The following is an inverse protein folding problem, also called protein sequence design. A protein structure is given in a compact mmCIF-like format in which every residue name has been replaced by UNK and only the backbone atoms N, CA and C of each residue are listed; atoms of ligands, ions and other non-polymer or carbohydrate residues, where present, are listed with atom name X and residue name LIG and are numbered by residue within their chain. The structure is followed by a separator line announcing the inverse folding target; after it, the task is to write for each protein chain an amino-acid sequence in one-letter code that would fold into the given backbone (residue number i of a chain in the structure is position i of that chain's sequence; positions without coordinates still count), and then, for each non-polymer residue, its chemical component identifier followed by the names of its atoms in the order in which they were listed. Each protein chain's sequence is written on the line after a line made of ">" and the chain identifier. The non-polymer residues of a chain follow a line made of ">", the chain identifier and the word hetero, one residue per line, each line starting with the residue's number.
data_IF_985685009349
#
_entry.id   IF_985685009349
#
_cell.length_a   1.000
_cell.length_b   1.000
_cell.length_c   1.000
_cell.angle_alpha   90.00
_cell.angle_beta   90.00
_cell.angle_gamma   90.00
#
_symmetry.space_group_name_H-M   'P 1'
#
loop_
_entity.id
_entity.type
_entity.pdbx_description
1 polymer ?
#
# COMPACT_ATOMS: atom_id res chain seq x y z
N UNK A 1 87.43 -18.62 68.28
CA UNK A 1 86.22 -19.01 68.42
C UNK A 1 85.38 -18.15 67.71
N UNK A 2 85.08 -18.29 67.33
CA UNK A 2 83.56 -17.40 66.14
C UNK A 2 82.01 -17.85 66.20
N UNK A 3 81.78 -17.30 66.76
CA UNK A 3 79.91 -17.40 67.07
C UNK A 3 79.45 -16.91 65.74
N UNK A 4 78.97 -17.16 64.27
CA UNK A 4 78.00 -16.41 63.56
C UNK A 4 76.69 -16.49 64.23
N UNK A 5 76.39 -15.83 64.31
CA UNK A 5 74.81 -14.84 64.54
C UNK A 5 74.29 -15.34 62.74
N UNK A 6 73.41 -16.36 62.84
CA UNK A 6 72.60 -16.73 61.89
C UNK A 6 71.24 -15.75 62.49
N UNK A 7 70.91 -14.36 61.61
CA UNK A 7 69.81 -14.10 61.55
C UNK A 7 68.26 -14.37 60.92
N UNK A 8 68.01 -15.25 61.56
CA UNK A 8 66.46 -16.00 60.77
C UNK A 8 65.52 -15.00 60.23
N UNK A 9 65.46 -14.51 59.54
CA UNK A 9 64.43 -13.73 58.76
C UNK A 9 63.39 -14.60 58.39
N UNK A 10 61.91 -14.94 59.81
CA UNK A 10 60.63 -15.35 59.50
C UNK A 10 60.12 -14.68 58.54
N UNK A 11 60.12 -15.23 56.94
CA UNK A 11 59.35 -14.28 56.08
C UNK A 11 58.25 -14.58 56.15
N UNK A 12 57.38 -12.91 56.96
CA UNK A 12 56.14 -12.88 57.28
C UNK A 12 55.17 -12.91 55.80
N UNK A 13 54.70 -13.83 55.05
CA UNK A 13 54.07 -13.79 54.62
C UNK A 13 53.06 -13.54 54.48
N UNK A 14 52.11 -12.67 55.80
CA UNK A 14 50.69 -12.60 56.12
C UNK A 14 50.63 -11.20 55.65
N UNK A 15 51.26 -10.27 55.31
CA UNK A 15 51.21 -8.64 55.18
C UNK A 15 50.53 -8.75 53.39
N UNK A 16 51.31 -9.66 52.46
CA UNK A 16 51.16 -9.88 50.87
C UNK A 16 49.59 -10.18 50.96
N UNK A 17 49.49 -11.30 51.61
CA UNK A 17 48.26 -11.62 50.91
C UNK A 17 46.83 -10.68 51.73
N UNK A 18 47.15 -10.04 52.28
CA UNK A 18 45.97 -9.28 52.48
C UNK A 18 45.99 -7.93 51.51
N UNK A 19 46.87 -7.29 50.84
CA UNK A 19 47.23 -6.63 49.81
C UNK A 19 46.23 -6.97 48.48
N UNK A 20 47.01 -8.65 48.03
CA UNK A 20 46.01 -8.89 47.27
C UNK A 20 45.06 -9.21 47.18
N UNK A 21 44.12 -9.50 48.78
CA UNK A 21 43.10 -9.74 48.80
C UNK A 21 41.90 -8.27 48.09
N UNK A 22 42.53 -7.26 48.71
CA UNK A 22 42.24 -5.62 48.90
C UNK A 22 41.75 -5.56 46.94
N UNK A 23 43.17 -5.96 46.30
CA UNK A 23 43.15 -5.36 45.04
C UNK A 23 41.90 -6.91 44.46
N UNK A 24 42.33 -7.95 44.50
CA UNK A 24 41.30 -8.58 44.43
C UNK A 24 39.43 -8.38 44.27
N UNK A 25 39.27 -7.43 45.80
CA UNK A 25 37.85 -7.27 46.15
C UNK A 25 37.52 -6.25 45.18
N UNK A 26 38.76 -4.93 45.16
CA UNK A 26 38.39 -3.81 44.43
C UNK A 26 38.50 -4.44 42.80
N UNK A 27 39.09 -5.63 42.13
CA UNK A 27 39.08 -5.90 40.48
C UNK A 27 37.08 -6.90 40.60
N UNK A 28 36.87 -7.08 41.43
CA UNK A 28 35.48 -7.95 41.88
C UNK A 28 34.56 -6.41 41.67
N UNK A 29 34.53 -5.94 42.22
CA UNK A 29 33.10 -4.68 42.45
C UNK A 29 33.55 -3.83 40.68
N UNK A 30 34.69 -3.93 40.03
CA UNK A 30 35.22 -3.09 39.13
C UNK A 30 34.33 -3.71 37.91
N UNK A 31 34.29 -5.38 38.00
CA UNK A 31 33.96 -6.10 37.37
C UNK A 31 32.52 -6.28 37.48
N UNK A 32 31.81 -6.09 38.76
CA UNK A 32 30.53 -6.69 38.99
C UNK A 32 29.81 -4.95 38.75
N UNK A 33 30.51 -4.03 38.95
CA UNK A 33 29.73 -2.82 38.49
C UNK A 33 29.93 -2.43 36.78
N UNK A 34 30.37 -2.96 36.24
CA UNK A 34 30.28 -2.90 34.66
C UNK A 34 29.29 -4.09 34.16
N UNK A 35 29.70 -4.88 34.89
CA UNK A 35 28.37 -6.32 34.56
C UNK A 35 26.96 -5.52 35.11
N UNK A 36 26.84 -5.07 35.65
CA UNK A 36 25.07 -4.82 36.58
C UNK A 36 24.76 -3.67 36.09
N UNK A 37 25.99 -2.26 36.24
CA UNK A 37 25.24 -0.50 35.79
C UNK A 37 25.35 -1.23 33.98
N UNK A 38 25.80 -1.80 33.27
CA UNK A 38 26.07 -2.14 31.95
C UNK A 38 24.46 -2.94 31.56
N UNK A 39 24.30 -3.77 31.89
CA UNK A 39 23.12 -4.68 32.03
C UNK A 39 21.96 -3.46 32.12
N UNK A 40 21.91 -3.04 33.50
CA UNK A 40 20.41 -1.88 33.19
C UNK A 40 20.52 -0.79 32.21
N UNK A 41 21.79 -0.30 31.65
CA UNK A 41 21.90 0.35 31.34
C UNK A 41 21.39 0.41 29.84
N UNK A 42 21.46 -1.03 28.96
CA UNK A 42 21.12 -1.88 27.96
C UNK A 42 19.96 -1.55 28.09
N UNK A 43 19.06 -2.23 29.15
CA UNK A 43 17.49 -2.28 29.47
C UNK A 43 16.65 -1.18 28.95
N UNK A 44 17.77 -0.34 29.75
CA UNK A 44 17.33 1.30 30.33
C UNK A 44 17.07 2.21 28.41
N UNK A 45 18.00 1.72 27.97
CA UNK A 45 18.20 1.94 26.41
C UNK A 45 17.00 1.48 25.47
N UNK A 46 16.32 0.15 25.65
CA UNK A 46 15.65 -0.66 25.07
C UNK A 46 14.35 -0.05 25.24
N UNK A 47 14.30 0.38 26.70
CA UNK A 47 13.12 1.03 27.16
C UNK A 47 12.44 2.31 26.74
N UNK A 48 14.21 3.40 26.88
CA UNK A 48 13.71 4.56 26.11
C UNK A 48 13.78 4.54 24.60
N UNK A 49 13.85 3.38 24.03
CA UNK A 49 13.44 3.25 22.26
C UNK A 49 12.06 2.84 22.04
N UNK A 50 11.66 2.32 23.40
CA UNK A 50 10.27 1.56 22.72
C UNK A 50 9.16 2.61 23.39
N UNK A 51 9.44 3.30 24.71
CA UNK A 51 8.81 5.07 24.74
C UNK A 51 8.55 6.35 23.72
N UNK A 52 9.79 6.02 23.03
CA UNK A 52 9.61 6.90 22.04
C UNK A 52 9.02 6.63 20.69
N UNK A 53 8.97 5.36 20.36
CA UNK A 53 8.59 4.40 19.53
C UNK A 53 6.98 5.38 19.79
N UNK A 54 6.45 4.35 21.10
CA UNK A 54 5.15 4.32 21.52
C UNK A 54 4.46 6.30 21.35
N UNK A 55 5.11 7.12 21.95
CA UNK A 55 5.18 8.20 21.88
C UNK A 55 4.73 8.69 20.95
N UNK A 56 6.08 8.68 19.51
CA UNK A 56 5.74 9.04 18.16
C UNK A 56 4.26 8.50 17.44
N UNK A 57 4.00 7.30 17.90
CA UNK A 57 2.72 6.45 17.51
C UNK A 57 1.57 6.93 17.79
N UNK A 58 1.50 7.27 19.05
CA UNK A 58 0.29 7.83 19.70
C UNK A 58 0.37 9.60 19.65
N UNK A 59 1.41 10.13 19.43
CA UNK A 59 1.17 11.50 18.76
C UNK A 59 0.72 11.77 17.02
N UNK A 60 1.50 10.69 16.34
CA UNK A 60 0.76 10.87 15.17
C UNK A 60 -0.44 10.17 15.12
N UNK A 61 -1.39 9.10 15.92
CA UNK A 61 -2.56 9.31 15.92
C UNK A 61 -3.73 10.38 16.64
N UNK A 62 -3.09 10.94 17.21
CA UNK A 62 -3.71 12.04 17.51
C UNK A 62 -3.64 12.85 16.77
N UNK A 63 -2.90 13.37 16.27
CA UNK A 63 -2.33 14.20 15.29
C UNK A 63 -3.52 14.39 14.03
N UNK A 64 -4.12 13.26 13.46
CA UNK A 64 -4.65 12.73 12.43
C UNK A 64 -6.30 12.59 13.06
N UNK A 65 -6.32 12.47 14.59
CA UNK A 65 -7.75 12.92 14.60
C UNK A 65 -7.98 14.07 15.11
N UNK A 66 -7.03 15.22 14.91
CA UNK A 66 -7.21 16.72 15.56
C UNK A 66 -6.92 16.68 16.62
N UNK A 67 -6.71 15.88 17.53
CA UNK A 67 -6.44 16.04 19.01
C UNK A 67 -4.76 16.20 19.69
N UNK A 68 -4.95 16.97 20.76
CA UNK A 68 -3.40 17.55 21.00
C UNK A 68 -2.62 16.69 20.78
N UNK A 69 -1.53 16.31 19.56
CA UNK A 69 -0.77 15.37 19.49
C UNK A 69 0.67 15.23 20.65
N UNK A 70 1.25 16.59 20.78
CA UNK A 70 1.78 17.09 22.19
C UNK A 70 1.97 16.36 23.77
N UNK A 71 0.30 16.99 23.69
CA UNK A 71 0.22 15.99 25.19
C UNK A 71 -0.16 14.70 24.80
N UNK A 72 -0.64 14.12 23.79
CA UNK A 72 -0.53 12.64 23.45
C UNK A 72 0.74 11.63 23.58
N UNK A 73 1.86 12.31 22.85
CA UNK A 73 2.85 11.62 22.75
C UNK A 73 3.69 11.74 24.03
N UNK A 74 3.62 13.10 24.89
CA UNK A 74 3.55 13.00 26.41
C UNK A 74 3.13 11.98 27.09
N UNK A 75 1.81 11.70 27.45
CA UNK A 75 1.29 11.02 27.90
C UNK A 75 1.90 9.34 28.03
N UNK A 76 2.14 9.21 26.47
CA UNK A 76 2.58 7.74 25.71
C UNK A 76 3.58 7.35 26.78
N UNK A 77 4.75 8.42 26.39
CA UNK A 77 6.30 8.65 26.98
C UNK A 77 6.05 8.10 28.85
N UNK A 78 5.13 8.69 29.01
CA UNK A 78 4.88 8.70 30.85
C UNK A 78 4.69 7.46 30.67
N UNK A 79 3.49 6.72 30.32
CA UNK A 79 2.80 5.59 31.08
C UNK A 79 4.07 4.30 30.58
N UNK A 80 5.19 4.77 29.54
CA UNK A 80 5.98 3.97 29.78
C UNK A 80 7.64 4.48 30.46
N UNK A 81 7.60 5.13 31.56
CA UNK A 81 8.20 5.73 32.81
C UNK A 81 9.01 6.91 32.53
N UNK A 82 8.73 7.41 31.38
CA UNK A 82 9.67 8.56 31.14
C UNK A 82 8.82 9.73 31.41
N UNK A 83 8.95 10.77 32.53
CA UNK A 83 7.98 11.52 33.02
C UNK A 83 8.50 13.00 32.21
N UNK A 84 9.28 13.03 31.68
CA UNK A 84 9.58 14.84 31.12
C UNK A 84 10.06 15.36 32.47
N UNK A 85 10.37 15.45 33.33
CA UNK A 85 10.49 16.21 34.82
C UNK A 85 11.62 16.82 34.75
N UNK A 86 12.67 16.49 33.36
CA UNK A 86 14.30 17.23 33.62
C UNK A 86 15.42 17.30 34.15
N UNK A 87 14.66 15.80 35.31
CA UNK A 87 16.04 15.39 35.77
C UNK A 87 16.28 14.21 35.61
N UNK A 88 15.32 13.16 35.37
CA UNK A 88 15.38 11.19 35.48
C UNK A 88 15.28 11.26 33.88
N UNK A 89 14.04 12.26 33.59
CA UNK A 89 14.04 12.10 31.58
C UNK A 89 13.44 13.41 31.15
N UNK A 90 14.24 13.79 29.84
CA UNK A 90 13.61 14.70 29.28
C UNK A 90 13.07 13.97 28.26
N UNK A 91 11.74 14.36 27.38
CA UNK A 91 11.49 14.17 26.02
C UNK A 91 10.87 15.23 25.41
N UNK A 92 11.94 15.12 24.15
CA UNK A 92 11.94 16.20 23.13
C UNK A 92 10.82 15.78 21.63
N UNK A 93 9.73 16.79 21.65
CA UNK A 93 8.68 16.09 20.60
C UNK A 93 9.04 17.43 19.32
N UNK A 94 9.54 16.85 18.23
CA UNK A 94 9.57 17.86 16.78
C UNK A 94 8.83 17.24 15.65
N UNK A 95 8.18 18.26 15.00
CA UNK A 95 7.82 18.42 14.05
C UNK A 95 7.41 20.25 12.81
N UNK A 96 8.43 19.80 12.35
CA UNK A 96 9.01 18.83 11.15
C UNK A 96 9.99 18.00 12.15
N UNK A 97 10.89 17.22 11.91
CA UNK A 97 12.22 15.95 12.69
C UNK A 97 12.97 17.30 12.62
N UNK A 98 13.96 17.13 13.21
CA UNK A 98 15.37 17.67 13.30
C UNK A 98 16.52 17.04 13.21
N UNK A 99 16.29 15.81 12.81
CA UNK A 99 17.69 14.91 13.01
C UNK A 99 16.96 13.82 12.11
N UNK A 100 17.80 12.92 11.42
CA UNK A 100 17.65 12.01 10.50
C UNK A 100 17.59 12.23 9.20
N UNK A 101 16.74 11.35 8.50
CA UNK A 101 16.52 11.39 6.89
C UNK A 101 15.08 12.12 6.57
N UNK A 102 14.29 12.57 7.38
CA UNK A 102 12.87 13.09 7.69
C UNK A 102 13.05 14.81 7.52
N UNK A 103 14.38 15.15 8.12
CA UNK A 103 14.74 16.86 8.32
C UNK A 103 13.49 17.45 7.69
N UNK A 104 12.61 18.22 8.03
CA UNK A 104 12.16 19.42 7.40
C UNK A 104 10.67 18.90 6.95
N UNK A 105 10.55 17.70 6.99
CA UNK A 105 9.10 17.29 6.57
C UNK A 105 8.27 17.20 7.76
N UNK A 106 7.19 18.17 7.11
CA UNK A 106 6.01 18.40 8.62
C UNK A 106 4.89 17.16 8.40
N UNK A 107 5.02 16.08 7.34
CA UNK A 107 4.19 14.96 8.11
C UNK A 107 5.05 13.76 8.99
N UNK A 108 5.88 14.19 9.75
CA UNK A 108 6.74 13.49 10.50
C UNK A 108 6.77 13.96 11.77
N UNK A 109 6.99 13.04 12.65
CA UNK A 109 6.88 13.45 14.18
C UNK A 109 8.11 12.92 15.00
N UNK A 110 8.85 13.24 15.29
CA UNK A 110 10.30 12.79 15.71
C UNK A 110 9.79 12.81 17.08
N UNK A 111 10.29 12.04 17.85
CA UNK A 111 10.48 12.01 19.51
C UNK A 111 11.55 11.15 20.18
N UNK A 112 12.04 12.05 21.32
CA UNK A 112 13.48 11.67 21.33
C UNK A 112 13.36 11.74 22.90
N UNK A 113 13.65 10.15 23.36
CA UNK A 113 13.59 10.26 24.90
C UNK A 113 15.32 10.03 25.56
N UNK A 114 15.58 11.13 26.35
CA UNK A 114 17.19 10.96 27.18
C UNK A 114 16.27 10.77 28.72
N UNK A 115 17.10 9.30 29.05
CA UNK A 115 16.87 8.83 30.52
C UNK A 115 17.99 9.05 31.41
N UNK A 116 18.07 9.56 32.53
CA UNK A 116 19.23 9.48 33.01
C UNK A 116 19.24 8.96 34.24
N UNK A 117 19.72 7.33 34.23
CA UNK A 117 19.72 6.23 35.23
C UNK A 117 21.11 6.45 36.29
N UNK A 118 20.62 6.26 37.63
CA UNK A 118 21.61 6.33 38.10
C UNK A 118 22.18 5.17 38.12
N UNK A 119 23.61 4.41 38.87
CA UNK A 119 24.84 3.78 38.53
C UNK A 119 24.50 3.22 40.00
N UNK A 120 24.19 2.14 39.90
CA UNK A 120 24.70 1.49 41.43
C UNK A 120 26.20 1.87 42.01
N UNK A 121 27.13 0.82 41.05
CA UNK A 121 28.41 0.75 41.23
C UNK A 121 29.44 1.59 41.03
N UNK A 122 28.92 1.92 39.40
CA UNK A 122 29.50 3.15 38.76
C UNK A 122 30.12 4.59 38.98
N UNK A 123 28.82 4.81 40.82
CA UNK A 123 29.04 5.87 41.44
C UNK A 123 30.57 6.26 42.40
N UNK A 124 31.07 4.73 42.41
CA UNK A 124 32.02 4.57 43.30
C UNK A 124 33.55 5.00 42.54
N UNK A 125 33.77 5.05 41.14
CA UNK A 125 34.69 5.10 40.54
C UNK A 125 34.61 6.21 39.69
N UNK A 126 33.22 6.72 39.87
CA UNK A 126 33.28 8.89 39.22
C UNK A 126 32.14 8.49 38.42
N UNK A 127 31.40 7.54 37.58
CA UNK A 127 30.21 7.43 37.05
C UNK A 127 28.85 7.71 37.92
N UNK A 128 28.59 8.53 38.28
CA UNK A 128 26.98 8.99 38.86
C UNK A 128 25.83 7.90 38.20
N UNK A 129 25.77 8.62 37.19
CA UNK A 129 24.49 8.69 35.66
C UNK A 129 25.02 8.23 34.74
N UNK A 130 24.44 7.49 33.86
CA UNK A 130 24.44 6.91 32.49
C UNK A 130 23.30 7.12 31.67
N UNK A 131 23.54 8.40 30.56
CA UNK A 131 22.56 8.69 29.72
C UNK A 131 22.62 8.02 28.67
N UNK A 132 20.92 7.29 28.40
CA UNK A 132 20.43 6.65 27.35
C UNK A 132 19.56 7.17 26.44
N UNK A 133 19.67 7.31 24.85
CA UNK A 133 18.48 8.07 24.46
C UNK A 133 18.05 6.86 23.58
N UNK A 134 16.74 7.64 23.65
CA UNK A 134 15.65 6.46 22.71
C UNK A 134 15.26 7.64 21.55
N UNK A 135 15.19 6.80 20.27
CA UNK A 135 14.68 7.79 19.04
C UNK A 135 13.74 7.21 18.40
N UNK A 136 12.70 7.54 17.83
CA UNK A 136 11.90 7.21 16.87
C UNK A 136 10.77 8.30 16.20
N UNK A 137 10.71 8.20 15.00
CA UNK A 137 9.76 9.00 13.80
C UNK A 137 8.97 8.15 13.56
N UNK A 138 7.81 8.85 13.48
CA UNK A 138 6.58 8.16 13.06
C UNK A 138 6.36 9.23 11.58
N UNK A 139 5.30 8.89 10.82
CA UNK A 139 4.50 9.68 9.40
C UNK A 139 3.54 9.57 9.68
N UNK A 140 2.77 10.60 9.40
CA UNK A 140 1.75 10.85 9.78
C UNK A 140 0.79 11.38 8.51
N UNK A 141 0.06 10.22 7.98
CA UNK A 141 -0.84 10.42 6.18
C UNK A 141 -2.62 10.63 6.68
N UNK A 142 -2.95 11.95 6.30
CA UNK A 142 -3.76 12.32 6.66
C UNK A 142 -4.88 11.76 6.02
N UNK A 143 -6.26 11.35 5.87
CA UNK A 143 -7.17 10.77 5.13
C UNK A 143 -7.45 11.59 4.03
N UNK A 144 -7.30 11.50 3.01
CA UNK A 144 -7.09 11.94 1.35
C UNK A 144 -7.70 11.31 0.21
N UNK A 145 -8.85 12.20 -0.53
CA UNK A 145 -8.94 11.47 -1.93
C UNK A 145 -7.80 11.52 -2.87
N UNK A 146 -7.61 10.25 -3.40
CA UNK A 146 -6.57 10.55 -4.42
C UNK A 146 -6.79 9.12 -5.25
N UNK A 147 -5.72 9.41 -6.17
CA UNK A 147 -5.37 8.27 -6.96
C UNK A 147 -5.08 6.56 -6.65
N UNK A 148 -6.08 5.98 -6.94
CA UNK A 148 -6.01 4.33 -6.53
C UNK A 148 -4.65 3.91 -6.83
N UNK A 149 -3.99 3.11 -6.03
CA UNK A 149 -2.77 2.30 -6.59
C UNK A 149 -1.77 3.30 -7.25
N UNK A 150 -1.60 4.18 -6.74
CA UNK A 150 -0.32 5.33 -7.42
C UNK A 150 -0.52 5.54 -9.13
N UNK A 151 -1.95 5.45 -9.14
CA UNK A 151 -2.04 5.75 -11.25
C UNK A 151 -1.31 4.29 -11.50
N UNK A 152 -1.08 3.23 -11.41
CA UNK A 152 -1.24 2.29 -12.18
C UNK A 152 -2.13 2.27 -13.21
N UNK A 153 -2.00 1.80 -14.34
CA UNK A 153 -3.37 1.70 -15.21
C UNK A 153 -4.05 0.07 -15.48
N UNK A 154 -3.32 -0.74 -15.25
CA UNK A 154 -3.42 -2.20 -15.10
C UNK A 154 -3.24 -2.20 -13.64
N UNK A 155 -4.31 -3.02 -13.13
CA UNK A 155 -4.00 -3.11 -11.45
C UNK A 155 -3.87 -4.45 -11.69
N UNK A 156 -3.59 -5.83 -11.15
CA UNK A 156 -4.09 -6.94 -10.71
C UNK A 156 -4.05 -7.30 -9.12
N UNK A 157 -4.97 -7.72 -8.63
CA UNK A 157 -5.08 -7.55 -6.82
C UNK A 157 -4.84 -8.74 -6.15
N UNK A 158 -4.88 -10.21 -6.54
CA UNK A 158 -4.54 -11.11 -6.67
C UNK A 158 -3.66 -11.45 -5.78
N UNK A 159 -3.16 -11.70 -4.86
CA UNK A 159 -2.44 -11.95 -3.65
C UNK A 159 -1.89 -13.06 -3.92
N UNK A 160 -2.37 -14.18 -4.46
CA UNK A 160 -1.33 -15.50 -4.63
C UNK A 160 -2.32 -15.87 -6.61
N UNK A 161 -1.42 -16.38 -6.93
CA UNK A 161 -1.84 -16.90 -8.05
C UNK A 161 -0.83 -18.30 -8.58
N UNK A 162 -1.09 -19.58 -9.31
CA UNK A 162 -0.47 -20.78 -10.07
C UNK A 162 -0.03 -20.07 -11.49
N UNK A 163 1.08 -20.68 -12.27
CA UNK A 163 1.17 -21.08 -13.12
C UNK A 163 0.65 -21.07 -14.68
N UNK A 164 -1.07 -22.25 -14.14
CA UNK A 164 -1.96 -22.89 -14.69
C UNK A 164 -2.91 -22.58 -14.79
N UNK A 165 -3.34 -22.01 -13.93
CA UNK A 165 -5.57 -21.75 -14.01
C UNK A 165 -5.86 -20.85 -13.45
N UNK A 166 -5.01 -20.45 -12.41
CA UNK A 166 -5.07 -18.63 -11.45
C UNK A 166 -3.80 -18.26 -11.45
N UNK A 167 -3.36 -17.36 -13.14
CA UNK A 167 -3.05 -16.21 -13.41
C UNK A 167 -3.05 -14.57 -12.82
N UNK A 168 -2.20 -14.27 -11.93
CA UNK A 168 -2.67 -13.09 -11.66
C UNK A 168 -2.76 -12.09 -12.93
N UNK A 169 -1.84 -11.63 -13.77
CA UNK A 169 -1.76 -11.50 -14.68
C UNK A 169 -1.42 -11.76 -16.02
N UNK A 170 -1.62 -12.29 -17.40
CA UNK A 170 -1.63 -13.18 -18.32
C UNK A 170 -1.70 -12.41 -19.47
N UNK A 171 -0.30 -12.34 -20.03
CA UNK A 171 -0.50 -11.48 -21.46
C UNK A 171 -0.06 -13.11 -22.30
N UNK A 172 -1.13 -13.72 -23.29
CA UNK A 172 -1.10 -14.60 -24.38
C UNK A 172 -1.59 -14.54 -25.66
N UNK A 173 -1.29 -15.21 -26.63
CA UNK A 173 -1.77 -15.27 -28.03
C UNK A 173 -0.76 -13.45 -28.38
N UNK A 174 -1.11 -13.06 -29.56
CA UNK A 174 -0.54 -12.15 -30.29
C UNK A 174 -1.23 -10.78 -29.69
N UNK A 175 -1.68 -10.36 -28.29
CA UNK A 175 -1.96 -8.96 -28.42
C UNK A 175 -1.20 -8.53 -28.14
N UNK A 176 -1.43 -6.91 -28.38
CA UNK A 176 0.04 -5.85 -28.26
C UNK A 176 -1.28 -4.83 -27.42
N UNK A 177 -0.41 -4.58 -26.06
CA UNK A 177 -0.91 -3.52 -25.04
C UNK A 177 -0.29 -2.18 -25.66
N UNK A 178 -0.53 -1.14 -25.61
CA UNK A 178 0.58 0.55 -25.42
C UNK A 178 -0.24 1.01 -24.19
N UNK A 179 0.99 1.23 -23.43
CA UNK A 179 0.43 2.09 -22.08
C UNK A 179 0.68 3.36 -22.66
N UNK A 180 0.30 4.57 -22.47
CA UNK A 180 0.22 6.14 -22.75
C UNK A 180 -0.48 6.85 -21.06
N UNK A 181 0.85 6.80 -20.43
CA UNK A 181 0.49 7.04 -18.79
C UNK A 181 -0.19 5.64 -17.52
N UNK A 182 0.57 6.00 -16.76
CA UNK A 182 0.38 4.87 -16.01
C UNK A 182 1.13 3.98 -16.14
N UNK A 183 1.31 2.12 -15.17
CA UNK A 183 1.91 1.40 -15.40
C UNK A 183 1.39 0.22 -15.19
N UNK A 184 1.92 -0.89 -14.68
CA UNK A 184 1.43 -2.49 -14.49
C UNK A 184 1.97 -2.50 -13.02
N UNK A 185 0.70 -2.73 -12.09
CA UNK A 185 0.93 -3.20 -11.40
C UNK A 185 0.05 -4.88 -11.05
N UNK A 186 0.92 -6.07 -10.29
CA UNK A 186 0.66 -7.45 -10.00
C UNK A 186 0.80 -7.81 -8.35
N UNK A 187 0.12 -7.71 -8.09
CA UNK A 187 0.33 -8.45 -6.69
C UNK A 187 0.50 -9.76 -6.30
N UNK A 188 0.46 -10.80 -7.38
CA UNK A 188 0.86 -11.65 -6.42
C UNK A 188 2.04 -12.04 -5.86
N UNK A 189 2.30 -13.03 -4.95
CA UNK A 189 3.54 -13.47 -4.43
C UNK A 189 4.18 -14.66 -5.15
N UNK A 190 4.00 -15.14 -6.06
CA UNK A 190 4.31 -16.04 -6.91
C UNK A 190 5.68 -15.73 -7.69
N UNK A 191 6.47 -16.87 -7.57
CA UNK A 191 7.58 -16.49 -7.60
C UNK A 191 8.51 -16.67 -8.92
N UNK A 192 7.34 -17.00 -9.73
CA UNK A 192 7.76 -17.76 -11.01
C UNK A 192 6.77 -16.50 -12.45
N UNK A 193 5.55 -16.79 -12.14
CA UNK A 193 4.52 -16.40 -12.94
C UNK A 193 3.71 -15.48 -12.22
N UNK A 194 3.88 -14.51 -11.27
CA UNK A 194 2.70 -13.86 -11.12
C UNK A 194 2.37 -12.54 -12.53
N UNK A 195 3.30 -12.35 -13.17
CA UNK A 195 3.48 -12.27 -14.19
C UNK A 195 3.89 -13.18 -15.27
N UNK A 196 3.18 -13.19 -16.09
CA UNK A 196 2.92 -14.33 -17.57
C UNK A 196 3.03 -13.63 -18.51
N UNK A 197 3.59 -13.71 -19.80
CA UNK A 197 3.97 -13.50 -21.06
C UNK A 197 4.19 -14.93 -21.92
N UNK A 198 3.53 -15.30 -22.77
CA UNK A 198 3.46 -16.23 -23.34
C UNK A 198 2.93 -16.09 -24.84
N UNK A 199 3.41 -16.68 -25.60
CA UNK A 199 3.45 -16.30 -27.37
C UNK A 199 3.94 -15.27 -27.80
N UNK A 200 3.44 -14.33 -28.65
CA UNK A 200 3.72 -13.27 -29.06
C UNK A 200 3.24 -11.94 -28.88
N UNK A 201 2.27 -12.12 -27.50
CA UNK A 201 1.84 -10.97 -27.46
C UNK A 201 3.01 -9.43 -26.48
N UNK A 202 2.75 -8.53 -27.04
CA UNK A 202 3.91 -7.73 -26.72
C UNK A 202 3.11 -6.26 -26.22
N UNK A 203 4.27 -5.52 -24.87
CA UNK A 203 3.62 -4.28 -23.99
C UNK A 203 4.50 -3.56 -24.54
N UNK A 204 4.08 -1.98 -25.05
CA UNK A 204 4.54 -1.16 -25.55
C UNK A 204 4.00 0.16 -24.62
N UNK A 205 5.29 0.56 -23.89
CA UNK A 205 4.97 1.73 -22.96
C UNK A 205 5.56 3.17 -23.43
N UNK A 206 4.78 4.16 -23.87
CA UNK A 206 5.17 5.30 -24.10
C UNK A 206 5.98 6.08 -23.58
N UNK A 207 5.78 6.04 -22.40
CA UNK A 207 7.04 6.64 -21.65
C UNK A 207 7.24 5.73 -19.90
N UNK A 208 8.02 6.07 -19.30
CA UNK A 208 9.17 6.17 -18.35
C UNK A 208 8.00 4.88 -17.06
N UNK A 209 6.46 4.69 -17.19
CA UNK A 209 5.66 3.93 -16.65
C UNK A 209 6.24 2.97 -16.42
N UNK A 210 6.32 2.42 -14.66
CA UNK A 210 6.62 0.71 -14.61
C UNK A 210 5.87 -0.26 -15.00
N UNK A 211 6.47 -1.74 -14.87
CA UNK A 211 5.66 -2.77 -15.31
C UNK A 211 6.29 -3.64 -13.39
N UNK A 212 5.57 -3.17 -12.39
CA UNK A 212 6.00 -3.26 -11.27
C UNK A 212 4.92 -4.90 -10.84
N UNK A 213 5.33 -5.84 -9.93
CA UNK A 213 5.16 -7.07 -9.44
C UNK A 213 5.98 -7.98 -8.32
N UNK A 214 5.26 -7.93 -7.38
CA UNK A 214 5.80 -8.66 -6.68
C UNK A 214 6.59 -9.83 -5.70
N UNK A 215 5.79 -10.76 -7.06
CA UNK A 215 6.78 -11.84 -6.90
C UNK A 215 7.46 -11.88 -8.43
N UNK A 216 7.63 -12.76 -8.73
CA UNK A 216 8.25 -13.52 -10.10
C UNK A 216 7.40 -13.15 -11.64
N UNK A 217 8.34 -13.01 -12.75
CA UNK A 217 8.02 -13.37 -13.95
C UNK A 217 8.50 -13.60 -14.76
N UNK A 218 7.66 -14.14 -15.39
CA UNK A 218 7.85 -15.22 -16.76
C UNK A 218 7.53 -14.59 -17.91
N UNK A 219 8.80 -14.46 -18.67
CA UNK A 219 8.33 -13.40 -19.68
C UNK A 219 9.49 -14.61 -21.19
N UNK A 220 8.08 -14.93 -21.65
CA UNK A 220 9.17 -15.42 -23.52
C UNK A 220 9.80 -15.24 -24.27
N UNK A 221 9.30 -13.85 -24.38
CA UNK A 221 10.20 -12.85 -25.17
C UNK A 221 10.47 -11.70 -24.86
N UNK A 222 11.45 -11.60 -24.48
CA UNK A 222 11.69 -10.07 -23.76
C UNK A 222 11.61 -8.76 -24.58
N UNK A 223 11.89 -8.93 -25.90
CA UNK A 223 11.97 -8.16 -26.80
C UNK A 223 10.41 -7.45 -27.06
N UNK A 224 9.63 -8.02 -27.02
CA UNK A 224 8.45 -8.14 -27.14
C UNK A 224 7.56 -6.38 -25.87
N UNK A 225 8.31 -6.43 -24.85
CA UNK A 225 8.15 -5.38 -23.77
C UNK A 225 9.28 -4.37 -24.10
N UNK A 226 9.03 -3.00 -23.96
CA UNK A 226 9.75 -2.10 -24.87
C UNK A 226 9.22 -0.85 -23.84
N UNK A 227 9.56 0.20 -23.70
CA UNK A 227 11.24 0.09 -23.33
C UNK A 227 11.23 -0.01 -21.90
N UNK A 228 10.24 -0.72 -21.25
CA UNK A 228 10.34 -1.47 -19.72
C UNK A 228 10.44 -2.64 -19.61
N UNK A 229 11.38 -3.03 -18.46
CA UNK A 229 11.80 -3.95 -17.80
C UNK A 229 10.19 -4.61 -16.59
N UNK A 230 10.27 -5.27 -16.28
CA UNK A 230 9.70 -6.14 -15.50
C UNK A 230 10.47 -5.92 -14.33
N UNK A 231 9.85 -4.97 -12.86
CA UNK A 231 10.49 -5.17 -12.27
C UNK A 231 9.81 -6.25 -10.92
N UNK A 232 10.62 -7.31 -10.86
CA UNK A 232 10.08 -8.22 -9.35
C UNK A 232 10.26 -7.20 -7.73
N UNK A 233 10.02 -7.75 -6.94
CA UNK A 233 10.24 -7.86 -5.46
C UNK A 233 9.03 -6.21 -5.36
N UNK A 234 8.58 -6.02 -5.74
CA UNK A 234 7.82 -5.17 -5.00
C UNK A 234 7.02 -4.82 -4.21
N UNK A 235 6.45 -3.78 -3.05
CA UNK A 235 6.00 -4.42 -1.67
C UNK A 235 4.55 -5.01 -2.28
N UNK A 236 4.14 -5.72 -1.55
CA UNK A 236 2.78 -6.49 -1.96
C UNK A 236 1.58 -5.50 -0.69
N UNK A 237 0.50 -5.17 -1.80
CA UNK A 237 -0.88 -4.17 -1.56
C UNK A 237 -1.81 -5.44 -0.87
N UNK A 238 -2.31 -4.98 0.67
CA UNK A 238 -3.08 -5.66 0.90
C UNK A 238 -4.63 -6.09 0.22
N UNK A 239 -5.37 -6.85 0.24
CA UNK A 239 -6.21 -7.88 -0.46
C UNK A 239 -7.17 -8.13 0.90
N UNK A 240 -8.47 -7.92 0.68
CA UNK A 240 -8.87 -6.34 0.13
C UNK A 240 -7.96 -5.26 0.47
N UNK A 241 -7.85 -4.37 -0.62
CA UNK A 241 -7.15 -2.87 -0.82
C UNK A 241 -7.81 -1.79 0.51
N UNK A 242 -6.95 -1.28 0.97
CA UNK A 242 -6.84 -0.26 2.60
C UNK A 242 -7.68 0.46 2.03
N UNK A 243 -8.18 1.22 1.25
CA UNK A 243 -8.84 2.15 0.81
C UNK A 243 -10.57 2.15 0.95
N UNK A 244 -11.34 3.03 0.97
CA UNK A 244 -12.98 2.87 1.78
C UNK A 244 -13.14 2.69 -0.25
N UNK A 245 -14.14 1.69 -0.27
CA UNK A 245 -14.39 1.18 -1.43
C UNK A 245 -15.95 2.23 -1.32
N UNK A 246 -16.17 2.64 -2.82
CA UNK A 246 -17.32 3.43 -3.02
C UNK A 246 -18.74 2.82 -2.49
N UNK A 247 -18.86 4.01 -1.82
CA UNK A 247 -20.26 3.93 -0.85
C UNK A 247 -21.57 5.08 -1.93
N UNK A 248 -21.55 4.14 -3.13
CA UNK A 248 -22.31 4.93 -4.44
C UNK A 248 -23.50 3.62 -4.36
N UNK A 249 -24.91 4.08 -4.79
CA UNK A 249 -26.11 3.62 -5.33
C UNK A 249 -27.07 4.50 -5.52
N UNK A 250 -28.47 3.57 -6.04
CA UNK A 250 -29.17 4.57 -6.72
C UNK A 250 -30.44 4.94 -5.97
N UNK A 251 -30.32 4.56 -4.62
CA UNK A 251 -31.55 5.06 -3.53
C UNK A 251 -32.90 4.11 -4.08
N UNK A 252 -33.94 4.80 -4.17
CA UNK A 252 -35.35 4.24 -4.51
C UNK A 252 -35.22 4.64 -6.10
N UNK A 253 -34.05 5.09 -7.08
CA UNK A 253 -34.79 5.61 -8.18
C UNK A 253 -34.59 4.50 -8.95
N UNK A 254 -35.90 4.25 -10.04
CA UNK A 254 -36.13 3.30 -10.92
C UNK A 254 -35.65 3.86 -12.12
N UNK A 255 -34.85 2.64 -13.07
CA UNK A 255 -34.38 3.36 -14.11
C UNK A 255 -35.88 3.06 -15.12
N UNK A 256 -36.05 3.90 -16.37
CA UNK A 256 -37.33 3.83 -17.12
C UNK A 256 -36.76 4.09 -18.75
N UNK A 257 -37.32 3.00 -19.55
CA UNK A 257 -36.99 2.62 -20.91
C UNK A 257 -37.69 3.37 -21.65
N UNK A 258 -37.48 4.60 -22.13
CA UNK A 258 -38.09 4.54 -23.71
C UNK A 258 -37.48 3.95 -25.06
N UNK A 259 -38.27 2.89 -25.77
CA UNK A 259 -38.12 2.04 -27.03
C UNK A 259 -38.29 2.90 -28.15
N UNK A 260 -39.13 4.11 -28.26
CA UNK A 260 -39.40 4.88 -29.14
C UNK A 260 -38.04 6.05 -29.70
N UNK A 261 -37.69 6.31 -28.53
CA UNK A 261 -35.84 7.01 -28.67
C UNK A 261 -34.98 6.08 -28.36
N UNK A 262 -35.13 4.98 -28.13
CA UNK A 262 -33.87 3.78 -27.65
C UNK A 262 -33.03 4.61 -26.54
N UNK A 263 -33.38 5.13 -25.58
CA UNK A 263 -32.89 5.57 -24.34
C UNK A 263 -33.80 5.12 -23.16
N UNK A 264 -32.42 5.33 -21.71
CA UNK A 264 -32.85 4.54 -20.69
C UNK A 264 -32.38 5.91 -19.90
N UNK A 265 -33.16 5.99 -18.46
CA UNK A 265 -32.58 6.64 -17.44
C UNK A 265 -32.03 5.64 -16.60
N UNK A 266 -31.06 6.56 -15.89
CA UNK A 266 -30.15 6.08 -14.53
C UNK A 266 -31.02 5.89 -13.85
N UNK A 267 -31.01 4.56 -12.55
CA UNK A 267 -31.71 4.24 -11.24
C UNK A 267 -31.32 2.62 -11.55
N UNK A 268 -32.40 2.43 -10.56
CA UNK A 268 -32.33 0.45 -10.31
C UNK A 268 -32.82 -0.06 -11.49
N UNK A 269 -32.29 -1.13 -12.29
CA UNK A 269 -32.48 -2.13 -12.89
C UNK A 269 -32.53 -3.89 -12.57
N UNK A 270 -33.60 -3.66 -12.17
CA UNK A 270 -34.28 -5.37 -11.82
C UNK A 270 -34.63 -6.00 -12.22
N UNK A 271 -34.87 -5.96 -13.54
CA UNK A 271 -35.92 -6.53 -14.64
C UNK A 271 -34.86 -7.92 -14.83
N UNK A 272 -36.04 -9.30 -15.09
CA UNK A 272 -35.56 -10.64 -15.52
C UNK A 272 -34.73 -10.39 -16.84
N UNK A 273 -33.05 -10.08 -17.21
CA UNK A 273 -32.98 -9.91 -18.44
C UNK A 273 -31.47 -9.25 -18.42
N UNK A 274 -30.77 -8.95 -19.21
CA UNK A 274 -29.71 -8.76 -19.67
C UNK A 274 -29.55 -7.07 -19.64
N UNK A 275 -28.93 -6.19 -19.21
CA UNK A 275 -28.65 -5.17 -19.47
C UNK A 275 -27.73 -4.35 -20.45
N UNK A 276 -27.93 -3.48 -21.47
CA UNK A 276 -29.25 -3.11 -21.32
C UNK A 276 -30.36 -3.63 -21.93
N UNK A 277 -31.58 -3.28 -21.64
CA UNK A 277 -32.78 -3.66 -22.66
C UNK A 277 -32.55 -4.44 -24.42
N UNK A 278 -33.08 -4.55 -24.48
CA UNK A 278 -33.15 -4.63 -25.87
C UNK A 278 -33.82 -3.33 -26.50
N UNK A 279 -33.48 -2.76 -27.80
CA UNK A 279 -33.65 -1.71 -28.15
C UNK A 279 -32.94 -0.02 -27.63
N UNK A 280 -32.01 -0.18 -26.25
CA UNK A 280 -31.49 0.62 -26.10
C UNK A 280 -30.40 1.18 -26.70
N UNK A 281 -30.05 2.49 -26.77
CA UNK A 281 -28.67 2.63 -27.45
C UNK A 281 -27.88 3.82 -27.05
N UNK A 282 -28.80 3.95 -26.22
CA UNK A 282 -28.81 5.60 -26.01
C UNK A 282 -28.77 5.83 -23.88
N UNK A 283 -27.62 6.14 -23.18
CA UNK A 283 -27.88 5.87 -21.64
C UNK A 283 -27.70 7.47 -21.20
N UNK A 284 -28.71 8.24 -20.51
CA UNK A 284 -28.80 9.30 -19.84
C UNK A 284 -28.15 9.39 -18.53
N UNK A 285 -27.50 10.49 -18.11
CA UNK A 285 -26.00 10.67 -17.36
C UNK A 285 -26.56 10.14 -16.07
N UNK A 286 -26.21 9.62 -15.20
CA UNK A 286 -25.63 8.85 -13.50
C UNK A 286 -25.45 7.29 -13.33
N UNK A 287 -26.48 6.98 -12.03
CA UNK A 287 -25.91 5.97 -11.69
C UNK A 287 -26.62 4.89 -12.32
N UNK A 288 -26.42 3.56 -12.32
CA UNK A 288 -27.52 2.69 -13.23
C UNK A 288 -27.01 1.17 -11.99
N UNK A 289 -27.70 0.90 -11.24
CA UNK A 289 -27.43 -0.35 -10.15
C UNK A 289 -27.91 -1.71 -10.97
N UNK A 290 -26.99 -2.12 -11.63
CA UNK A 290 -27.57 -3.40 -12.04
C UNK A 290 -27.24 -4.75 -11.31
N UNK A 291 -28.84 -5.35 -11.02
CA UNK A 291 -28.67 -6.84 -10.64
C UNK A 291 -29.47 -7.41 -11.43
N UNK A 292 -28.04 -8.08 -12.13
CA UNK A 292 -28.32 -9.32 -13.57
C UNK A 292 -26.56 -8.67 -14.36
N UNK A 293 -26.42 -9.66 -15.38
CA UNK A 293 -25.90 -9.29 -16.73
C UNK A 293 -25.74 -7.89 -17.46
N UNK A 294 -24.75 -7.96 -17.61
CA UNK A 294 -24.73 -6.66 -18.98
C UNK A 294 -24.13 -7.17 -19.94
N UNK A 295 -24.07 -7.08 -21.00
CA UNK A 295 -24.69 -8.10 -22.09
C UNK A 295 -24.38 -6.97 -23.65
N UNK A 296 -23.65 -6.61 -24.01
CA UNK A 296 -23.61 -6.02 -25.27
C UNK A 296 -23.46 -6.65 -26.42
N UNK A 297 -24.38 -7.12 -27.46
CA UNK A 297 -23.89 -8.15 -27.98
C UNK A 297 -23.29 -7.66 -29.67
N UNK A 298 -22.62 -8.48 -30.30
CA UNK A 298 -22.10 -7.97 -31.42
C UNK A 298 -22.88 -7.33 -32.92
N UNK A 299 -22.73 -6.22 -33.32
CA UNK A 299 -23.75 -5.04 -33.77
C UNK A 299 -24.26 -4.14 -32.72
N UNK A 300 -24.40 -4.51 -31.65
CA UNK A 300 -25.26 -3.36 -31.19
C UNK A 300 -24.37 -2.18 -30.48
N UNK A 301 -24.77 -0.74 -30.65
CA UNK A 301 -24.29 0.03 -30.36
C UNK A 301 -24.86 0.53 -28.89
N UNK A 302 -23.98 0.95 -28.09
CA UNK A 302 -24.52 1.75 -26.88
C UNK A 302 -23.45 2.83 -26.35
N UNK A 303 -24.26 4.06 -26.46
CA UNK A 303 -23.52 5.48 -25.73
C UNK A 303 -23.69 5.31 -24.50
N UNK A 304 -23.17 6.58 -23.65
CA UNK A 304 -23.40 6.87 -22.60
C UNK A 304 -22.50 8.10 -21.65
N UNK A 305 -22.89 9.21 -21.69
CA UNK A 305 -21.67 9.92 -21.78
C UNK A 305 -22.16 10.67 -19.73
N UNK A 306 -20.95 10.48 -18.85
CA UNK A 306 -21.47 10.78 -17.44
C UNK A 306 -22.07 9.62 -16.59
N UNK A 307 -22.05 8.55 -17.37
CA UNK A 307 -22.89 6.99 -16.63
C UNK A 307 -21.85 6.62 -15.68
N UNK A 308 -22.53 5.68 -14.63
CA UNK A 308 -21.93 4.82 -13.47
C UNK A 308 -22.70 3.41 -13.73
N UNK A 309 -21.99 2.70 -13.98
CA UNK A 309 -22.88 0.94 -13.56
C UNK A 309 -22.07 0.79 -12.09
N UNK A 310 -23.12 0.28 -11.69
CA UNK A 310 -22.98 -0.35 -10.18
C UNK A 310 -23.44 -1.87 -10.49
N UNK A 311 -22.46 -2.89 -10.68
CA UNK A 311 -23.04 -4.39 -10.87
C UNK A 311 -22.88 -4.74 -9.79
N UNK A 312 -24.31 -5.13 -8.80
CA UNK A 312 -24.03 -5.77 -7.61
C UNK A 312 -23.88 -7.10 -7.70
N UNK A 313 -24.74 -7.41 -8.86
CA UNK A 313 -24.39 -9.38 -9.36
C UNK A 313 -24.58 -9.54 -10.94
N UNK A 314 -24.22 -10.73 -11.20
CA UNK A 314 -24.07 -10.14 -12.81
C UNK A 314 -22.46 -10.34 -13.24
N UNK A 315 -22.28 -10.56 -14.31
CA UNK A 315 -20.67 -10.67 -15.17
C UNK A 315 -21.19 -9.48 -16.62
N UNK A 316 -20.25 -8.72 -16.74
CA UNK A 316 -20.16 -7.99 -17.63
C UNK A 316 -19.52 -8.29 -19.02
N UNK A 317 -20.25 -8.66 -20.21
CA UNK A 317 -19.47 -9.17 -21.82
C UNK A 317 -20.25 -8.20 -23.23
N UNK A 318 -19.00 -7.54 -23.12
CA UNK A 318 -19.08 -7.08 -24.18
C UNK A 318 -18.30 -7.70 -25.20
N UNK A 319 -18.86 -8.14 -26.51
CA UNK A 319 -18.79 -8.85 -27.96
C UNK A 319 -17.37 -7.67 -28.63
N UNK A 320 -16.74 -8.56 -29.26
CA UNK A 320 -16.06 -7.81 -30.17
C UNK A 320 -16.56 -7.40 -31.56
N UNK A 321 -17.76 -7.40 -31.66
CA UNK A 321 -18.46 -6.36 -33.16
C UNK A 321 -19.37 -5.35 -32.58
N UNK A 322 -19.45 -5.21 -31.26
CA UNK A 322 -19.66 -4.28 -30.39
C UNK A 322 -19.52 -2.66 -30.28
N UNK A 323 -20.37 -1.21 -30.71
CA UNK A 323 -19.58 -0.50 -30.88
C UNK A 323 -20.06 0.40 -29.30
N UNK A 324 -19.60 0.37 -28.60
CA UNK A 324 -19.46 0.86 -26.82
C UNK A 324 -18.82 2.18 -26.64
N UNK A 325 -19.47 3.25 -26.58
CA UNK A 325 -18.79 4.78 -26.02
C UNK A 325 -19.29 4.98 -25.02
N UNK A 326 -18.43 4.83 -24.00
CA UNK A 326 -18.90 5.21 -22.22
C UNK A 326 -17.72 6.22 -21.85
N UNK A 327 -18.68 7.24 -20.67
CA UNK A 327 -17.80 8.30 -19.84
C UNK A 327 -17.90 7.98 -18.16
N UNK A 328 -17.14 8.19 -17.59
CA UNK A 328 -17.59 8.65 -16.21
C UNK A 328 -18.55 9.93 -16.08
N UNK A 329 -18.60 9.88 -14.91
CA UNK A 329 -19.33 11.57 -14.93
C UNK A 329 -18.07 11.76 -14.28
N UNK A 330 -17.66 13.75 -14.56
CA UNK A 330 -16.54 14.05 -14.26
C UNK A 330 -17.03 15.19 -12.76
N UNK A 331 -17.91 15.28 -12.54
CA UNK A 331 -18.22 15.56 -11.11
C UNK A 331 -19.28 14.68 -10.69
N UNK A 332 -18.72 14.67 -8.67
CA UNK A 332 -19.97 14.18 -7.96
C UNK A 332 -19.59 12.92 -7.44
N UNK A 333 -20.35 12.23 -6.31
CA UNK A 333 -19.42 11.30 -5.80
C UNK A 333 -19.12 10.03 -6.43
N UNK A 334 -19.32 9.97 -7.70
CA UNK A 334 -19.08 9.06 -8.92
C UNK A 334 -18.06 9.16 -9.58
N UNK A 335 -17.45 10.52 -9.29
CA UNK A 335 -16.53 11.50 -10.32
C UNK A 335 -15.59 10.59 -11.23
N UNK A 336 -15.06 9.70 -12.36
CA UNK A 336 -14.00 9.29 -12.88
C UNK A 336 -14.34 7.37 -12.70
N UNK A 337 -15.29 7.37 -11.98
CA UNK A 337 -16.10 5.67 -11.76
C UNK A 337 -17.18 5.44 -13.03
N UNK A 338 -16.87 4.51 -14.27
CA UNK A 338 -17.64 3.98 -15.35
C UNK A 338 -18.03 2.65 -14.61
N UNK A 339 -17.33 1.36 -13.80
CA UNK A 339 -17.87 0.28 -13.78
C UNK A 339 -17.33 0.17 -12.28
N UNK A 340 -18.22 -0.34 -11.77
CA UNK A 340 -18.10 -0.44 -10.12
C UNK A 340 -18.57 -2.10 -9.92
N UNK A 341 -17.75 -3.16 -9.58
CA UNK A 341 -18.09 -4.29 -8.85
C UNK A 341 -17.55 -4.71 -7.66
N UNK A 342 -18.82 -4.86 -6.40
CA UNK A 342 -18.46 -4.30 -5.00
C UNK A 342 -17.33 -5.75 -4.95
N UNK A 343 -16.73 -6.16 -3.54
CA UNK A 343 -15.85 -7.24 -3.80
C UNK A 343 -16.53 -8.60 -3.51
N UNK A 344 -17.92 -8.29 -3.20
CA UNK A 344 -18.77 -9.73 -3.18
C UNK A 344 -19.40 -10.48 -4.35
N UNK A 345 -18.94 -9.34 -5.41
CA UNK A 345 -19.03 -10.14 -7.19
C UNK A 345 -17.52 -10.49 -7.72
N UNK A 346 -17.85 -11.41 -7.79
CA UNK A 346 -16.66 -12.39 -8.46
C UNK A 346 -17.13 -13.29 -9.78
N UNK A 347 -18.20 -12.19 -10.51
CA UNK A 347 -17.87 -12.60 -11.79
C UNK A 347 -17.06 -12.01 -12.74
N UNK A 348 -17.00 -12.35 -13.90
CA UNK A 348 -16.34 -12.06 -14.99
C UNK A 348 -16.34 -10.77 -15.76
N UNK A 349 -15.31 -9.82 -16.09
CA UNK A 349 -15.47 -8.52 -17.03
C UNK A 349 -14.54 -9.16 -18.10
N UNK A 350 -15.88 -9.32 -19.90
CA UNK A 350 -15.07 -8.96 -20.58
C UNK A 350 -15.20 -8.45 -22.00
N UNK A 351 -14.38 -7.45 -21.53
CA UNK A 351 -14.12 -6.38 -22.63
C UNK A 351 -13.56 -6.48 -23.91
N UNK A 352 -14.50 -6.45 -25.10
CA UNK A 352 -14.35 -6.48 -26.12
C UNK A 352 -14.69 -5.10 -26.57
N UNK A 353 -14.85 -5.14 -28.44
CA UNK A 353 -15.39 -3.83 -28.97
C UNK A 353 -15.01 -3.58 -30.51
N UNK A 354 -15.44 -3.10 -31.50
CA UNK A 354 -15.00 -2.61 -32.17
C UNK A 354 -13.97 -1.47 -32.36
N UNK A 355 -13.65 -0.69 -33.68
CA UNK A 355 -12.56 0.16 -33.58
C UNK A 355 -13.36 1.38 -33.33
N UNK A 356 -14.10 1.47 -33.27
CA UNK A 356 -15.13 3.26 -32.78
C UNK A 356 -15.31 2.61 -31.07
N UNK A 357 -14.85 1.68 -30.34
CA UNK A 357 -15.25 1.28 -28.82
C UNK A 357 -14.37 2.22 -28.38
N UNK A 358 -14.78 2.64 -27.12
CA UNK A 358 -13.68 4.15 -26.02
C UNK A 358 -14.75 3.52 -24.39
N UNK A 359 -14.01 3.70 -23.83
CA UNK A 359 -13.95 3.52 -22.38
C UNK A 359 -13.30 4.90 -21.52
N UNK A 360 -13.81 5.55 -20.71
CA UNK A 360 -13.12 6.72 -19.85
C UNK A 360 -13.52 6.51 -18.95
N UNK A 361 -12.81 6.67 -17.77
CA UNK A 361 -13.05 6.58 -16.58
C UNK A 361 -12.93 5.32 -15.82
N UNK A 362 -12.55 4.79 -14.70
CA UNK A 362 -11.64 3.63 -13.44
C UNK A 362 -13.23 2.71 -14.04
N UNK A 363 -12.43 1.38 -13.92
CA UNK A 363 -13.35 0.30 -14.17
C UNK A 363 -12.64 -0.51 -12.69
N UNK A 364 -13.34 -0.55 -11.52
CA UNK A 364 -13.19 -1.08 -10.27
C UNK A 364 -13.83 -2.62 -9.92
N UNK A 365 -13.40 -3.18 -10.25
CA UNK A 365 -14.00 -4.40 -9.88
C UNK A 365 -12.45 -5.70 -9.23
N UNK A 366 -12.43 -5.28 -7.71
CA UNK A 366 -11.44 -6.11 -7.88
C UNK A 366 -11.48 -7.27 -6.61
N UNK A 367 -12.56 -7.98 -7.34
CA UNK A 367 -13.02 -9.58 -6.58
C UNK A 367 -13.16 -10.30 -8.67
N UNK A 368 -13.20 -9.49 -9.36
CA UNK A 368 -13.67 -10.08 -10.75
C UNK A 368 -12.49 -10.81 -11.35
N UNK A 369 -12.59 -11.49 -12.29
CA UNK A 369 -11.60 -11.75 -13.05
C UNK A 369 -11.65 -11.16 -14.46
N UNK A 370 -10.84 -9.93 -15.29
CA UNK A 370 -11.17 -9.15 -16.22
C UNK A 370 -10.41 -9.86 -17.89
N UNK A 371 -10.86 -9.78 -18.48
CA UNK A 371 -10.52 -10.19 -19.37
C UNK A 371 -10.27 -9.22 -20.97
N UNK A 372 -9.12 -8.54 -20.70
CA UNK A 372 -9.08 -7.45 -22.25
C UNK A 372 -9.11 -8.11 -23.74
N UNK A 373 -9.39 -8.68 -24.05
CA UNK A 373 -9.81 -8.60 -25.81
C UNK A 373 -9.94 -7.91 -26.99
N UNK A 374 -9.33 -6.55 -26.88
CA UNK A 374 -10.11 -5.31 -27.48
C UNK A 374 -9.75 -5.80 -29.02
N UNK A 375 -10.45 -4.85 -29.75
CA UNK A 375 -10.15 -4.23 -31.48
C UNK A 375 -8.86 -3.44 -31.35
N UNK A 376 -8.31 -3.54 -31.97
CA UNK A 376 -7.49 -2.49 -32.63
C UNK A 376 -8.17 -0.94 -32.34
N UNK A 377 -8.54 -0.68 -31.62
CA UNK A 377 -9.14 0.81 -30.94
C UNK A 377 -8.66 1.94 -31.27
N UNK A 378 -9.19 3.15 -32.45
CA UNK A 378 -8.61 4.12 -32.39
C UNK A 378 -8.61 5.27 -31.31
N UNK A 379 -9.81 4.48 -30.16
CA UNK A 379 -9.86 5.66 -29.14
C UNK A 379 -9.87 5.24 -28.29
N UNK A 380 -9.41 3.65 -27.95
CA UNK A 380 -9.10 2.81 -26.51
C UNK A 380 -9.45 3.12 -25.19
N UNK A 381 -9.00 2.89 -24.05
CA UNK A 381 -9.26 2.90 -23.05
C UNK A 381 -8.32 4.09 -21.95
N UNK A 382 -9.67 5.39 -21.84
CA UNK A 382 -9.15 6.27 -21.28
C UNK A 382 -9.20 5.88 -19.34
N UNK A 383 -8.75 4.70 -19.20
CA UNK A 383 -8.61 3.72 -17.98
C UNK A 383 -7.64 3.19 -17.01
N UNK A 384 -8.37 3.52 -16.37
CA UNK A 384 -7.87 2.22 -14.73
C UNK A 384 -8.45 1.41 -14.95
N UNK A 385 -7.90 -0.09 -14.72
CA UNK A 385 -8.48 -1.40 -14.77
C UNK A 385 -8.47 -2.15 -13.73
N UNK A 386 -8.90 -2.60 -12.42
CA UNK A 386 -8.28 -2.68 -11.07
C UNK A 386 -9.63 -4.05 -11.39
N UNK A 387 -8.54 -5.48 -11.53
CA UNK A 387 -9.57 -6.17 -11.15
C UNK A 387 -8.45 -7.37 -10.11
N UNK A 388 -9.54 -8.55 -9.94
CA UNK A 388 -8.26 -9.63 -9.29
C UNK A 388 -7.08 -10.54 -10.06
N UNK A 389 -7.76 -10.84 -10.98
CA UNK A 389 -7.39 -11.99 -12.11
C UNK A 389 -7.31 -10.31 -13.86
N UNK A 390 -5.85 -10.14 -14.11
CA UNK A 390 -6.18 -9.91 -15.72
C UNK A 390 -5.57 -10.93 -16.45
N UNK A 391 -6.56 -10.90 -17.81
CA UNK A 391 -6.07 -11.86 -18.33
C UNK A 391 -6.04 -11.00 -20.26
N UNK A 392 -5.04 -10.72 -20.72
CA UNK A 392 -5.24 -10.47 -22.24
C UNK A 392 -4.76 -11.33 -23.29
N UNK A 393 -5.57 -10.99 -24.10
CA UNK A 393 -5.72 -12.22 -24.90
C UNK A 393 -6.21 -11.50 -26.68
N UNK A 394 -5.92 -12.31 -27.37
CA UNK A 394 -6.49 -12.13 -28.65
C UNK A 394 -5.52 -11.73 -29.59
N UNK A 395 -5.47 -11.03 -31.11
CA UNK A 395 -4.62 -10.72 -31.93
C UNK A 395 -4.43 -8.87 -31.99
N UNK A 396 -5.31 -8.12 -31.08
CA UNK A 396 -5.62 -7.14 -31.18
C UNK A 396 -4.77 -5.60 -30.70
N UNK A 397 -4.48 -4.63 -31.06
CA UNK A 397 -3.50 -3.65 -30.28
C UNK A 397 -5.04 -2.83 -28.89
N UNK A 398 -4.14 -3.27 -27.71
CA UNK A 398 -5.14 -2.73 -27.04
C UNK A 398 -4.20 -1.22 -26.33
N UNK A 399 -4.42 0.18 -26.45
CA UNK A 399 -4.06 1.78 -25.91
C UNK A 399 -4.97 1.50 -24.55
N UNK A 400 -4.19 2.02 -23.78
CA UNK A 400 -4.76 2.31 -22.74
C UNK A 400 -3.65 3.37 -22.48
N UNK A 401 -5.04 4.28 -22.07
CA UNK A 401 -4.32 5.98 -22.33
C UNK A 401 -5.19 6.24 -20.03
N UNK A 402 -4.05 6.02 -19.38
CA UNK A 402 -4.03 7.03 -18.48
C UNK A 402 -4.36 8.42 -18.05
N UNK A 403 -5.36 9.11 -17.32
CA UNK A 403 -5.05 10.38 -16.94
C UNK A 403 -5.88 10.22 -15.82
N UNK A 404 -5.12 11.38 -15.05
CA UNK A 404 -5.60 11.14 -13.57
C UNK A 404 -6.76 12.10 -13.29
N UNK A 405 -7.12 12.97 -14.01
CA UNK A 405 -8.34 13.25 -13.95
C UNK A 405 -9.87 12.80 -15.01
N UNK A 406 -9.33 11.86 -15.37
CA UNK A 406 -10.76 10.84 -15.68
C UNK A 406 -10.87 9.81 -14.97
N UNK A 407 -9.87 9.64 -14.08
CA UNK A 407 -10.49 8.61 -13.50
C UNK A 407 -10.52 8.34 -11.79
N UNK A 408 -11.20 7.94 -10.96
CA UNK A 408 -11.46 7.81 -9.95
C UNK A 408 -10.67 7.81 -8.64
N UNK A 409 -10.69 9.07 -7.86
CA UNK A 409 -10.26 9.23 -6.65
C UNK A 409 -11.26 8.49 -5.23
N UNK A 410 -10.19 7.83 -4.73
CA UNK A 410 -10.51 6.73 -3.70
C UNK A 410 -10.21 7.70 -2.57
N UNK A 411 -11.20 7.63 -1.26
CA UNK A 411 -10.99 7.77 -0.09
C UNK A 411 -9.66 7.24 0.96
N UNK A 412 -8.53 7.70 0.59
CA UNK A 412 -7.15 6.88 1.30
C UNK A 412 -7.64 6.93 2.95
N UNK A 413 -7.59 5.92 4.01
CA UNK A 413 -7.92 6.25 5.23
C UNK A 413 -6.78 6.82 5.89
N UNK A 414 -6.99 7.20 6.87
CA UNK A 414 -5.32 7.83 7.56
C UNK A 414 -4.79 6.84 8.35
N UNK A 415 -3.21 6.89 7.95
CA UNK A 415 -2.35 5.93 8.21
C UNK A 415 -1.31 6.33 9.23
N UNK A 416 -0.78 5.45 10.24
CA UNK A 416 0.35 5.84 10.89
C UNK A 416 1.63 4.92 10.98
N UNK A 417 2.71 5.70 10.39
CA UNK A 417 3.13 4.18 9.84
C UNK A 417 4.95 4.51 11.22
N UNK A 418 5.19 4.20 11.71
CA UNK A 418 6.34 3.68 12.54
C UNK A 418 7.72 3.75 11.59
N UNK A 419 8.28 4.33 11.00
CA UNK A 419 9.59 4.86 10.20
C UNK A 419 10.80 4.39 10.68
N UNK A 420 11.40 4.81 11.62
CA UNK A 420 12.54 4.83 12.40
C UNK A 420 12.34 4.47 13.97
#
# INVERSE_FOLDING_TARGET
>A
MNRKLAFNFKNSERGQAIIVIVFAIIGIVGISSLAIDGSNALVDRRRSETAASAAALAGALARIEGRDWRASALAAAKMNGYNNDGENSTVELNTPPVNGPYVGDAEYIEVIVTSHMRTYFGSIIGIPVITSVGYAVSQTKPAEYGQMFDGFALVSLAPHSDCTKKRSFWLHNEPTIVLEGGGIFVNSDNDECAFLQEGSGSIRVQDESPITVVGGASVQKAQLISPAIVQPGAIPISYPPAFQMPKIGCGSKIATVDLLAGTMTSGNYEEPGDFPPEGVHDLESGIYCITGDVVIGGGSRLTGNGVTFIIEQGEVRISAEAEVQLSAPKNGNSAGLLIYMPLDNHSRIALNGNTETSFTGTILAPSADIRLNGPDSKHGFHSQIIGYYIEVDGQSKIVLKYQDEDNYDAYKMPEVILVQ
#
